data_IF_173739064868
#
_entry.id   IF_173739064868
#
_cell.length_a   1.000
_cell.length_b   1.000
_cell.length_c   1.000
_cell.angle_alpha   90.00
_cell.angle_beta   90.00
_cell.angle_gamma   90.00
#
_symmetry.space_group_name_H-M   'P 1'
#
loop_
_entity.id
_entity.type
_entity.pdbx_description
1 polymer ?
#
# COMPACT_ATOMS: atom_id res chain seq x y z
N UNK A 1 -27.14 -13.75 6.52
CA UNK A 1 -26.49 -13.80 7.23
C UNK A 1 -25.08 -13.89 6.68
N UNK A 2 -24.13 -13.89 7.66
CA UNK A 2 -22.98 -13.93 7.27
C UNK A 2 -22.25 -14.43 7.72
N UNK A 3 -21.58 -15.84 7.77
CA UNK A 3 -21.28 -16.44 8.82
C UNK A 3 -19.65 -16.47 9.12
N UNK A 4 -18.87 -16.51 10.30
CA UNK A 4 -17.61 -15.85 10.99
C UNK A 4 -16.97 -17.19 10.75
N UNK A 5 -15.48 -17.35 10.44
CA UNK A 5 -15.05 -18.36 10.92
C UNK A 5 -13.57 -17.91 11.49
N UNK A 6 -13.95 -18.23 12.65
CA UNK A 6 -12.86 -17.83 13.84
C UNK A 6 -11.15 -18.25 13.25
N UNK A 7 -11.48 -19.01 12.64
CA UNK A 7 -9.40 -18.99 12.42
C UNK A 7 -9.50 -19.58 10.65
N UNK A 8 -9.14 -18.36 10.40
CA UNK A 8 -8.96 -18.45 8.75
C UNK A 8 -7.96 -19.73 8.20
N UNK A 9 -6.97 -20.34 9.18
CA UNK A 9 -6.66 -21.59 8.35
C UNK A 9 -7.49 -23.24 8.58
N UNK A 10 -8.68 -22.42 9.49
CA UNK A 10 -9.55 -24.24 10.01
C UNK A 10 -10.88 -23.94 9.25
N UNK A 11 -10.94 -23.48 8.25
CA UNK A 11 -12.23 -23.40 7.98
C UNK A 11 -13.20 -24.32 6.59
N UNK A 12 -11.90 -25.72 6.47
CA UNK A 12 -12.66 -26.19 5.56
C UNK A 12 -14.09 -26.76 5.45
N UNK A 13 -14.97 -26.89 6.72
CA UNK A 13 -15.91 -27.73 7.36
C UNK A 13 -17.16 -26.58 6.76
N UNK A 14 -16.20 -25.53 7.15
CA UNK A 14 -18.12 -24.18 7.01
C UNK A 14 -17.41 -24.05 5.26
N UNK A 15 -16.28 -23.56 4.83
CA UNK A 15 -16.38 -23.58 3.63
C UNK A 15 -17.07 -24.63 2.71
N UNK A 16 -16.78 -26.02 2.69
CA UNK A 16 -17.39 -27.07 1.95
C UNK A 16 -18.92 -26.83 2.66
N UNK A 17 -19.55 -26.86 3.20
CA UNK A 17 -21.06 -26.26 3.88
C UNK A 17 -21.88 -24.64 3.20
N UNK A 18 -20.72 -23.70 2.62
CA UNK A 18 -21.52 -23.07 1.96
C UNK A 18 -22.44 -23.38 0.98
N UNK A 19 -23.80 -22.72 0.92
CA UNK A 19 -24.82 -23.04 -0.48
C UNK A 19 -24.58 -21.58 -1.39
N UNK A 20 -25.19 -21.68 -2.14
CA UNK A 20 -25.09 -20.46 -3.21
C UNK A 20 -25.71 -18.95 -2.75
N UNK A 21 -25.03 -18.21 -2.33
CA UNK A 21 -25.49 -16.91 -2.17
C UNK A 21 -25.29 -16.73 -1.03
N UNK A 22 -24.45 -17.55 0.10
CA UNK A 22 -23.95 -17.51 1.21
C UNK A 22 -22.53 -16.82 1.44
N UNK A 23 -22.27 -16.42 2.13
CA UNK A 23 -21.14 -15.69 2.66
C UNK A 23 -20.44 -15.96 3.66
N UNK A 24 -19.16 -16.01 4.11
CA UNK A 24 -18.29 -16.79 4.86
C UNK A 24 -16.82 -15.87 5.08
N UNK A 25 -16.89 -15.08 6.33
CA UNK A 25 -16.14 -14.06 6.87
C UNK A 25 -14.75 -14.84 7.41
N UNK A 26 -13.93 -14.54 7.00
CA UNK A 26 -12.63 -15.38 7.47
C UNK A 26 -12.26 -13.93 8.67
N UNK A 27 -11.94 -14.60 9.73
CA UNK A 27 -11.17 -13.68 10.44
C UNK A 27 -10.05 -12.81 10.27
N UNK A 28 -9.48 -12.07 10.54
CA UNK A 28 -8.13 -10.92 10.49
C UNK A 28 -7.18 -11.55 10.33
N UNK A 29 -6.88 -11.62 9.09
CA UNK A 29 -5.74 -12.57 8.28
C UNK A 29 -4.52 -12.20 8.98
N UNK A 30 -4.13 -10.86 9.44
CA UNK A 30 -3.15 -10.32 10.14
C UNK A 30 -2.80 -10.50 11.53
N UNK A 31 -4.29 -11.21 12.11
CA UNK A 31 -3.45 -11.95 13.42
C UNK A 31 -2.41 -13.65 12.96
N UNK A 32 -1.71 -14.02 11.61
CA UNK A 32 -1.31 -14.62 11.03
C UNK A 32 0.32 -13.95 10.72
N UNK A 33 1.61 -13.73 11.50
CA UNK A 33 2.71 -13.17 10.52
C UNK A 33 3.00 -13.47 9.24
N UNK A 34 2.29 -14.30 8.89
CA UNK A 34 2.50 -14.88 7.34
C UNK A 34 1.64 -13.91 6.39
N UNK A 35 0.21 -13.64 7.08
CA UNK A 35 0.23 -12.93 6.18
C UNK A 35 0.70 -11.41 5.53
N UNK A 36 1.58 -10.73 6.26
CA UNK A 36 2.40 -9.66 6.27
C UNK A 36 3.99 -9.65 5.83
N UNK A 37 4.38 -11.43 6.08
CA UNK A 37 5.63 -11.92 5.66
C UNK A 37 6.95 -11.52 6.33
N UNK A 38 6.60 -10.63 7.50
CA UNK A 38 7.18 -10.11 8.55
C UNK A 38 7.12 -11.10 9.88
N UNK A 39 8.46 -12.19 10.34
CA UNK A 39 8.68 -12.51 11.80
C UNK A 39 8.89 -11.48 12.47
N UNK A 40 7.55 -12.07 13.67
CA UNK A 40 7.25 -11.73 14.61
C UNK A 40 8.12 -12.24 16.15
N UNK A 41 8.20 -11.32 17.00
CA UNK A 41 8.89 -11.95 18.33
C UNK A 41 10.52 -11.98 18.63
N UNK A 42 11.11 -11.60 17.78
CA UNK A 42 12.26 -11.29 17.64
C UNK A 42 12.56 -10.55 18.95
N UNK A 43 14.20 -11.32 19.18
CA UNK A 43 14.47 -10.06 20.29
C UNK A 43 15.12 -8.76 19.49
N UNK A 44 15.35 -7.52 20.15
CA UNK A 44 16.10 -6.34 19.91
C UNK A 44 17.00 -6.47 19.31
N UNK A 45 18.21 -7.42 19.66
CA UNK A 45 19.69 -7.94 20.08
C UNK A 45 19.60 -8.71 18.90
N UNK A 46 19.10 -9.38 18.28
CA UNK A 46 18.55 -10.53 17.67
C UNK A 46 19.74 -10.67 16.46
N UNK A 47 20.34 -11.55 15.98
CA UNK A 47 22.01 -11.41 15.43
C UNK A 47 21.25 -11.10 13.38
N UNK A 48 21.81 -10.20 12.84
CA UNK A 48 21.34 -10.93 11.30
C UNK A 48 21.60 -12.35 10.73
N UNK A 49 22.17 -13.01 11.24
CA UNK A 49 21.76 -14.71 10.71
C UNK A 49 20.57 -15.38 11.64
N UNK A 50 19.99 -14.82 12.70
CA UNK A 50 18.88 -15.34 13.43
C UNK A 50 17.36 -14.61 12.60
N UNK A 51 17.73 -13.07 12.07
CA UNK A 51 17.13 -12.59 11.39
C UNK A 51 16.37 -13.12 10.20
N UNK A 52 17.88 -13.43 9.65
CA UNK A 52 17.54 -14.39 8.16
C UNK A 52 17.11 -15.87 8.39
N UNK A 53 17.41 -16.61 9.24
CA UNK A 53 16.65 -18.21 9.28
C UNK A 53 15.25 -17.48 9.68
N UNK A 54 14.79 -16.48 10.92
CA UNK A 54 13.52 -16.74 10.75
C UNK A 54 12.60 -16.05 9.87
N UNK A 55 13.29 -15.24 8.67
CA UNK A 55 12.85 -14.67 7.30
C UNK A 55 12.25 -15.54 6.61
N UNK A 56 13.48 -16.53 6.06
CA UNK A 56 13.35 -17.89 5.74
C UNK A 56 12.42 -18.88 6.36
N UNK A 57 12.58 -18.98 7.32
CA UNK A 57 11.32 -19.98 7.97
C UNK A 57 9.98 -19.61 7.54
N UNK A 58 9.91 -18.24 7.68
CA UNK A 58 8.30 -17.40 7.61
C UNK A 58 7.73 -17.79 6.28
N UNK A 59 8.64 -17.44 5.31
CA UNK A 59 9.01 -17.54 3.82
C UNK A 59 8.07 -19.05 3.50
N UNK A 60 8.30 -19.86 3.89
CA UNK A 60 8.30 -21.35 4.08
C UNK A 60 6.76 -21.58 4.73
N UNK A 61 6.89 -21.00 5.52
CA UNK A 61 5.26 -20.81 6.39
C UNK A 61 3.72 -20.33 5.65
N UNK A 62 3.99 -18.98 5.33
CA UNK A 62 3.57 -18.54 4.42
C UNK A 62 3.55 -18.63 2.81
N UNK A 63 4.06 -19.70 1.88
CA UNK A 63 3.95 -19.99 1.29
C UNK A 63 2.40 -21.16 1.13
N UNK A 64 2.36 -21.93 2.33
CA UNK A 64 1.46 -23.01 2.87
C UNK A 64 0.16 -22.71 3.57
N UNK A 65 0.45 -20.92 4.02
CA UNK A 65 -0.78 -20.55 4.70
C UNK A 65 -1.39 -20.11 3.28
N UNK A 66 -1.07 -19.38 1.97
CA UNK A 66 -1.18 -19.06 1.12
C UNK A 66 -2.42 -20.11 0.33
N UNK A 67 -1.61 -21.45 0.14
CA UNK A 67 -1.89 -22.42 -0.14
C UNK A 67 -3.44 -23.04 0.21
N UNK A 68 -2.87 -22.62 1.61
CA UNK A 68 -4.55 -23.26 2.43
C UNK A 68 -5.74 -22.14 2.04
N UNK A 69 -5.19 -20.66 1.99
CA UNK A 69 -6.20 -20.11 1.68
C UNK A 69 -6.53 -20.03 0.50
N UNK A 70 -5.93 -20.25 -0.55
CA UNK A 70 -6.42 -20.38 -2.21
C UNK A 70 -7.43 -21.87 -2.20
N UNK A 71 -7.01 -22.88 -1.75
CA UNK A 71 -7.49 -23.82 -1.57
C UNK A 71 -9.30 -23.38 -0.90
N UNK A 72 -9.85 -22.64 -0.66
CA UNK A 72 -10.68 -22.34 -0.40
C UNK A 72 -11.94 -21.47 -1.57
N UNK A 73 -11.51 -21.43 -2.69
CA UNK A 73 -12.30 -20.74 -3.38
C UNK A 73 -11.61 -21.02 -5.07
N UNK A 74 -12.24 -20.98 -6.32
CA UNK A 74 -12.05 -21.52 -7.33
C UNK A 74 -11.63 -20.16 -8.09
N UNK A 75 -12.00 -19.00 -7.62
CA UNK A 75 -11.16 -17.83 -8.14
C UNK A 75 -10.75 -17.06 -7.05
N UNK A 76 -10.46 -15.62 -7.90
CA UNK A 76 -9.66 -14.84 -6.53
C UNK A 76 -10.41 -13.57 -6.87
N UNK A 77 -10.79 -12.56 -6.10
CA UNK A 77 -11.28 -10.92 -6.91
C UNK A 77 -10.27 -10.23 -5.87
N UNK A 78 -9.61 -9.33 -5.59
CA UNK A 78 -9.01 -8.25 -5.08
C UNK A 78 -9.78 -6.87 -5.38
N UNK A 79 -10.49 -6.78 -4.10
CA UNK A 79 -11.63 -5.42 -4.39
C UNK A 79 -11.16 -4.35 -3.23
N UNK A 80 -9.56 -4.97 -2.41
CA UNK A 80 -9.46 -3.99 -1.37
C UNK A 80 -8.24 -3.06 -1.92
N UNK A 81 -8.84 -1.89 -2.32
CA UNK A 81 -7.46 -0.83 -2.96
C UNK A 81 -6.16 -0.38 -1.64
N UNK A 82 -6.90 0.23 -0.28
CA UNK A 82 -6.20 0.88 1.03
C UNK A 82 -5.04 -0.58 0.90
N UNK A 83 -4.90 -1.64 0.56
CA UNK A 83 -3.62 -2.61 1.18
C UNK A 83 -3.26 -2.90 -0.54
N UNK A 84 -3.92 -2.36 -1.52
CA UNK A 84 -2.97 -2.74 -3.20
C UNK A 84 -1.01 -2.48 -2.99
N UNK A 85 -0.85 -1.15 -2.25
CA UNK A 85 0.46 -1.14 -2.02
C UNK A 85 1.79 -2.62 -0.99
N UNK A 86 0.84 -3.29 -0.89
CA UNK A 86 1.54 -4.34 0.12
C UNK A 86 1.75 -5.35 -0.51
N UNK A 87 2.48 -6.32 -0.83
CA UNK A 87 2.84 -7.30 -1.27
C UNK A 87 2.42 -8.64 0.02
N UNK A 88 1.29 -8.71 0.86
CA UNK A 88 0.48 -9.33 1.56
C UNK A 88 -0.26 -10.68 1.05
N UNK A 89 0.13 -11.86 1.76
CA UNK A 89 -0.43 -13.30 1.20
C UNK A 89 -1.55 -12.96 0.58
N UNK A 90 -2.66 -12.56 1.11
CA UNK A 90 -4.24 -12.37 1.00
C UNK A 90 -4.11 -11.40 -0.82
N UNK A 91 -3.35 -10.31 -0.47
CA UNK A 91 -3.41 -9.15 -1.91
C UNK A 91 -2.34 -9.50 -2.96
N UNK A 92 -1.29 -10.17 -2.79
CA UNK A 92 -0.54 -10.27 -3.88
C UNK A 92 -0.34 -12.00 -4.05
N UNK A 93 0.45 -12.63 -3.19
CA UNK A 93 0.79 -13.92 -3.53
C UNK A 93 -0.47 -15.20 -3.99
N UNK A 94 -1.28 -14.70 -3.38
CA UNK A 94 -2.51 -15.80 -3.74
C UNK A 94 -2.86 -15.40 -4.90
N UNK A 95 -2.72 -14.89 -5.42
CA UNK A 95 -3.02 -14.60 -6.93
C UNK A 95 -2.48 -15.17 -7.96
N UNK A 96 -1.18 -15.85 -7.46
CA UNK A 96 -0.46 -16.74 -8.13
C UNK A 96 -1.16 -18.23 -8.35
N UNK A 97 -1.96 -18.43 -7.36
CA UNK A 97 -2.60 -19.86 -7.44
C UNK A 97 -3.53 -19.64 -8.04
N UNK A 98 -4.08 -18.46 -8.74
CA UNK A 98 -5.09 -18.16 -9.86
C UNK A 98 -4.78 -17.92 -10.91
N UNK A 99 -4.10 -18.12 -11.75
CA UNK A 99 -3.71 -17.88 -12.83
C UNK A 99 -4.38 -17.22 -13.81
N UNK A 100 -5.91 -17.64 -14.14
CA UNK A 100 -6.65 -17.33 -15.37
C UNK A 100 -7.72 -16.86 -14.81
N UNK A 101 -8.02 -17.37 -13.40
CA UNK A 101 -9.37 -16.49 -12.83
C UNK A 101 -8.96 -15.69 -11.95
N UNK A 102 -8.70 -15.01 -11.87
CA UNK A 102 -8.17 -13.66 -11.01
C UNK A 102 -8.45 -12.23 -11.72
N UNK A 103 -9.32 -11.61 -10.69
CA UNK A 103 -9.75 -9.78 -11.10
C UNK A 103 -9.42 -9.30 -10.47
N UNK A 104 -9.91 -7.75 -10.57
CA UNK A 104 -9.96 -6.92 -9.81
C UNK A 104 -11.92 -6.47 -9.50
N UNK A 105 -12.04 -6.48 -8.12
CA UNK A 105 -13.28 -5.77 -8.05
C UNK A 105 -13.67 -4.64 -8.10
N UNK A 106 -14.81 -3.72 -8.10
CA UNK A 106 -15.41 -2.87 -8.59
C UNK A 106 -15.24 -1.71 -7.86
N UNK A 107 -14.60 -1.90 -6.36
CA UNK A 107 -13.83 -0.65 -5.57
C UNK A 107 -12.56 -0.34 -6.61
N UNK A 108 -11.34 -1.43 -6.78
CA UNK A 108 -10.58 -1.58 -7.35
C UNK A 108 -10.79 -0.93 -8.58
N UNK A 109 -11.43 -1.51 -9.52
CA UNK A 109 -11.56 -1.00 -10.77
C UNK A 109 -11.94 0.35 -11.19
N UNK A 110 -12.52 1.11 -9.86
CA UNK A 110 -13.35 2.50 -10.00
C UNK A 110 -11.72 3.54 -9.53
N UNK A 111 -11.02 2.84 -8.53
CA UNK A 111 -9.90 3.49 -8.18
C UNK A 111 -8.48 3.66 -8.90
N UNK A 112 -8.82 2.26 -9.34
CA UNK A 112 -7.66 2.70 -11.00
C UNK A 112 -8.05 3.33 -11.95
N UNK A 113 -9.36 3.62 -12.42
CA UNK A 113 -10.18 4.68 -13.62
C UNK A 113 -9.65 5.53 -12.89
N UNK A 114 -10.20 5.85 -11.95
CA UNK A 114 -9.58 7.26 -11.10
C UNK A 114 -8.12 8.00 -11.81
N UNK A 115 -7.55 6.92 -11.00
CA UNK A 115 -6.13 7.53 -11.28
C UNK A 115 -5.95 7.39 -12.67
N UNK A 116 -5.93 7.06 -13.51
CA UNK A 116 -5.42 6.23 -15.05
C UNK A 116 -6.53 8.02 -15.72
N UNK A 117 -7.54 8.39 -15.21
CA UNK A 117 -8.29 9.19 -15.86
C UNK A 117 -7.12 10.74 -15.26
N UNK A 118 -6.80 10.75 -14.19
CA UNK A 118 -5.82 12.01 -14.01
C UNK A 118 -4.47 11.61 -14.56
N UNK A 119 -4.11 10.75 -14.81
CA UNK A 119 -2.48 10.11 -15.59
C UNK A 119 -2.70 10.19 -16.69
N UNK A 120 -3.48 9.63 -17.52
CA UNK A 120 -3.54 8.95 -18.78
C UNK A 120 -4.46 9.86 -19.86
N UNK A 121 -5.47 10.52 -19.36
CA UNK A 121 -6.71 11.28 -19.96
C UNK A 121 -6.71 12.59 -19.30
N UNK A 122 -5.84 13.35 -18.52
CA UNK A 122 -6.63 14.57 -17.78
C UNK A 122 -7.23 15.58 -18.52
N UNK A 123 -8.44 15.98 -17.95
CA UNK A 123 -8.96 17.00 -18.35
C UNK A 123 -8.46 18.14 -17.86
N UNK A 124 -7.75 19.22 -18.15
CA UNK A 124 -7.40 20.07 -17.88
C UNK A 124 -7.87 21.92 -17.98
N UNK A 125 -7.45 22.47 -16.54
CA UNK A 125 -6.56 22.30 -15.96
C UNK A 125 -6.76 21.33 -14.79
N UNK A 126 -5.35 20.51 -14.90
CA UNK A 126 -5.53 19.71 -13.59
C UNK A 126 -4.29 20.05 -12.22
N UNK A 127 -5.32 20.14 -11.39
CA UNK A 127 -4.70 20.67 -9.99
C UNK A 127 -4.16 19.65 -8.67
N UNK A 128 -2.52 19.34 -8.76
CA UNK A 128 -2.69 18.33 -7.98
C UNK A 128 -2.11 19.50 -6.28
N UNK A 129 -2.50 18.36 -5.29
CA UNK A 129 -2.59 18.89 -3.91
C UNK A 129 -1.62 18.18 -3.11
N UNK A 130 -0.45 18.00 -2.94
CA UNK A 130 0.40 17.06 -2.19
C UNK A 130 0.79 17.58 -0.68
N UNK A 131 0.24 16.79 -0.03
CA UNK A 131 0.77 17.13 1.37
C UNK A 131 1.14 15.73 1.97
N UNK A 132 1.90 16.69 3.27
CA UNK A 132 3.25 15.48 4.15
C UNK A 132 4.12 16.18 5.19
N UNK A 133 4.39 15.50 5.80
CA UNK A 133 5.32 16.36 7.03
C UNK A 133 6.97 16.13 6.53
N UNK A 134 7.45 15.47 5.03
CA UNK A 134 8.62 15.32 4.78
C UNK A 134 8.46 15.48 3.21
N UNK A 135 9.72 16.34 2.49
CA UNK A 135 9.68 16.34 1.22
C UNK A 135 10.67 15.78 0.93
N UNK A 136 11.58 15.17 1.73
CA UNK A 136 12.61 13.82 0.86
C UNK A 136 11.71 12.53 0.48
N UNK A 137 10.68 12.36 1.49
CA UNK A 137 9.41 11.41 1.19
C UNK A 137 8.57 11.18 0.12
N UNK A 138 8.42 12.48 -0.53
CA UNK A 138 7.35 13.04 -1.68
C UNK A 138 8.07 13.57 -2.99
N UNK A 139 9.16 13.66 -2.95
CA UNK A 139 10.35 14.13 -4.28
C UNK A 139 9.63 13.65 -5.45
N UNK A 140 9.60 12.65 -5.49
CA UNK A 140 9.61 11.41 -6.60
C UNK A 140 8.17 11.36 -6.93
N UNK A 141 7.35 11.80 -6.12
CA UNK A 141 6.03 12.22 -6.78
C UNK A 141 5.81 13.46 -6.89
N UNK A 142 6.02 14.57 -6.67
CA UNK A 142 6.69 16.15 -7.07
C UNK A 142 7.04 16.10 -8.82
N UNK A 143 7.75 15.50 -8.73
CA UNK A 143 8.86 15.29 -9.73
C UNK A 143 8.26 14.63 -11.08
N UNK A 144 7.33 13.59 -11.39
CA UNK A 144 6.38 12.50 -11.71
C UNK A 144 5.27 13.73 -12.29
N UNK A 145 5.08 14.20 -11.31
CA UNK A 145 3.94 15.44 -11.52
C UNK A 145 3.95 16.28 -12.29
N UNK A 146 4.95 17.10 -12.55
CA UNK A 146 5.45 18.27 -13.54
C UNK A 146 4.84 18.22 -14.51
N UNK A 147 4.87 17.05 -15.55
CA UNK A 147 4.91 16.95 -16.49
C UNK A 147 3.23 16.64 -17.19
N UNK A 148 2.47 16.04 -15.59
CA UNK A 148 0.83 15.65 -15.83
C UNK A 148 0.10 16.77 -15.37
N UNK A 149 0.17 18.02 -14.64
CA UNK A 149 -0.62 19.14 -13.96
C UNK A 149 0.41 20.23 -14.29
N UNK A 150 -0.83 20.99 -14.25
CA UNK A 150 -0.86 22.73 -14.72
C UNK A 150 -0.67 23.23 -13.45
N UNK A 151 -1.08 22.92 -12.54
CA UNK A 151 -0.79 23.40 -11.03
C UNK A 151 -0.47 22.55 -9.99
N UNK A 152 0.43 22.85 -8.81
CA UNK A 152 0.68 22.41 -7.76
C UNK A 152 0.82 23.05 -6.23
N UNK A 153 -0.25 22.33 -5.52
CA UNK A 153 -0.36 23.23 -4.07
C UNK A 153 0.21 22.56 -3.51
N UNK A 154 1.67 22.38 -2.69
CA UNK A 154 2.17 22.29 -1.34
C UNK A 154 1.89 21.96 -0.25
N UNK A 155 1.39 21.57 0.36
CA UNK A 155 0.54 21.51 1.91
C UNK A 155 1.00 20.67 3.21
N UNK A 156 0.65 20.65 4.25
CA UNK A 156 0.79 19.93 5.61
C UNK A 156 2.45 20.25 5.81
N UNK A 157 3.34 19.57 6.96
CA UNK A 157 4.25 19.82 7.92
C UNK A 157 5.38 20.52 6.63
N UNK A 158 5.85 19.55 5.05
CA UNK A 158 6.30 19.94 4.14
C UNK A 158 6.81 21.20 3.72
N UNK A 159 5.65 22.32 3.94
CA UNK A 159 5.13 23.93 3.32
C UNK A 159 6.32 24.10 3.79
N UNK A 160 6.85 23.90 5.60
CA UNK A 160 7.72 25.08 6.14
C UNK A 160 9.61 24.71 6.29
N UNK A 161 9.64 23.35 5.59
CA UNK A 161 11.17 23.42 4.78
C UNK A 161 11.16 24.44 3.29
N UNK A 162 9.87 24.67 2.68
CA UNK A 162 9.35 25.45 1.42
C UNK A 162 9.90 27.16 1.50
N UNK A 163 9.20 27.21 2.85
CA UNK A 163 9.23 28.84 3.51
C UNK A 163 11.10 29.00 3.77
N UNK A 164 11.12 27.99 4.60
CA UNK A 164 12.83 28.49 4.98
C UNK A 164 13.56 28.45 4.12
N UNK A 165 13.31 27.37 3.15
CA UNK A 165 14.67 27.62 1.88
C UNK A 165 14.04 29.37 1.40
N UNK A 166 13.48 29.84 1.23
CA UNK A 166 12.61 31.17 0.72
C UNK A 166 13.03 32.09 1.58
N UNK A 167 13.83 32.14 2.35
CA UNK A 167 13.97 33.10 3.59
C UNK A 167 12.73 33.11 4.45
N UNK A 168 12.08 33.11 4.74
CA UNK A 168 10.95 32.89 5.59
C UNK A 168 11.07 32.33 6.84
N UNK A 169 10.28 32.67 7.85
CA UNK A 169 10.58 32.38 9.31
C UNK A 169 9.50 31.33 10.10
N UNK A 170 9.96 29.93 9.75
CA UNK A 170 8.92 28.94 10.55
C UNK A 170 8.71 29.01 11.96
N UNK A 171 9.02 29.51 12.56
CA UNK A 171 9.41 29.54 14.41
C UNK A 171 9.51 28.22 14.48
N UNK A 172 8.54 27.37 15.53
CA UNK A 172 9.16 26.07 16.21
C UNK A 172 8.76 25.17 15.41
N UNK A 173 8.52 25.21 13.63
CA UNK A 173 7.73 24.04 13.02
C UNK A 173 9.07 23.06 12.57
N UNK A 174 8.41 22.35 11.84
CA UNK A 174 9.07 20.78 10.98
C UNK A 174 9.78 21.46 10.09
N UNK A 175 11.13 21.02 10.25
CA UNK A 175 11.70 21.09 8.60
C UNK A 175 13.19 20.25 8.91
N UNK A 176 13.16 20.30 7.34
CA UNK A 176 14.22 19.74 7.01
C UNK A 176 15.54 20.27 6.70
N UNK A 177 16.03 20.73 7.44
CA UNK A 177 17.21 21.35 6.58
C UNK A 177 18.51 21.19 5.48
N UNK A 178 18.51 20.06 5.05
CA UNK A 178 18.89 19.12 4.59
C UNK A 178 18.54 19.06 3.18
N UNK A 179 17.30 19.23 3.41
CA UNK A 179 16.38 19.32 2.22
C UNK A 179 15.97 20.97 1.22
N UNK A 180 16.76 21.83 1.85
CA UNK A 180 16.14 23.55 1.64
C UNK A 180 16.90 23.71 0.35
N UNK A 181 18.26 23.00 -0.32
CA UNK A 181 18.28 23.76 -1.83
C UNK A 181 17.59 22.43 -2.62
N UNK A 182 16.96 21.63 -2.18
CA UNK A 182 16.10 20.62 -2.97
C UNK A 182 14.84 20.94 -3.20
N UNK A 183 14.25 22.08 -2.23
CA UNK A 183 12.83 22.76 -2.07
C UNK A 183 13.09 24.20 -3.25
N UNK A 184 14.26 24.50 -3.38
CA UNK A 184 14.46 25.18 -4.19
C UNK A 184 14.55 25.39 -5.47
N UNK A 185 15.13 23.56 -5.53
CA UNK A 185 15.32 23.34 -7.03
C UNK A 185 13.63 22.85 -7.35
N UNK A 186 12.89 22.39 -6.79
CA UNK A 186 11.45 21.93 -7.12
C UNK A 186 10.87 23.02 -7.19
N UNK A 187 10.85 24.37 -6.48
CA UNK A 187 10.22 25.50 -7.03
C UNK A 187 10.72 26.25 -8.92
N UNK A 188 12.02 26.10 -8.62
CA UNK A 188 12.73 26.52 -9.58
C UNK A 188 12.30 26.04 -11.04
N UNK A 189 12.03 24.81 -10.99
CA UNK A 189 11.33 23.44 -11.78
C UNK A 189 10.00 23.87 -12.09
N UNK A 190 9.37 24.27 -11.35
CA UNK A 190 7.74 24.83 -11.39
C UNK A 190 7.48 25.81 -12.29
N UNK A 191 8.91 26.63 -12.36
CA UNK A 191 8.98 27.89 -13.03
C UNK A 191 8.75 27.92 -14.47
N UNK A 192 9.77 27.12 -14.90
CA UNK A 192 10.42 26.20 -16.30
C UNK A 192 8.83 25.52 -16.73
#
# INVERSE_FOLDING_TARGET
>A
PGKLAEDCQKADEQVAGLKMGEVLVLEDLRCYAEEEGKPRGLAEDATDEEKKAAKAALKESQKKFVAKLASYADCYINDAFGTAHRAHASTALIAEYFPNDKMFGYVMEGEIKAIDRVLKTPEHPVTAIIGGAKVSSKIGIIEHLFDAVDNMIIGGGMVYTFKKAQGGKIGKSLCEDDQMDLALNILKKAEE
#
